data_IF_887753389399
#
_entry.id   IF_887753389399
#
_cell.length_a   1.000
_cell.length_b   1.000
_cell.length_c   1.000
_cell.angle_alpha   90.00
_cell.angle_beta   90.00
_cell.angle_gamma   90.00
#
_symmetry.space_group_name_H-M   'P 1'
#
loop_
_entity.id
_entity.type
_entity.pdbx_description
1 polymer ?
#
# COMPACT_ATOMS: atom_id res chain seq x y z
N UNK A 1 5.22 9.57 11.65
CA UNK A 1 6.01 8.46 11.08
C UNK A 1 5.66 8.28 9.28
N UNK A 2 7.35 8.20 9.36
CA UNK A 2 6.89 7.88 7.40
C UNK A 2 6.14 6.43 6.79
N UNK A 3 5.33 6.38 6.38
CA UNK A 3 4.73 5.49 5.60
C UNK A 3 5.48 5.13 4.67
N UNK A 4 6.26 4.35 4.73
CA UNK A 4 7.32 3.48 3.02
C UNK A 4 7.32 2.31 3.56
N UNK A 5 7.18 1.66 2.59
CA UNK A 5 7.79 -0.09 2.43
C UNK A 5 8.88 -0.09 1.60
N UNK A 6 9.91 -1.31 2.37
CA UNK A 6 10.70 -1.22 1.56
C UNK A 6 11.17 -2.82 1.28
N UNK A 7 12.51 -2.91 -0.01
CA UNK A 7 12.54 -4.19 -0.04
C UNK A 7 13.11 -4.97 0.88
N UNK A 8 13.56 -4.41 2.29
CA UNK A 8 14.36 -5.23 3.35
C UNK A 8 13.08 -5.46 4.19
N UNK A 9 11.96 -4.86 4.23
CA UNK A 9 10.68 -6.09 4.49
C UNK A 9 9.98 -6.82 3.83
N UNK A 10 10.26 -7.52 2.90
CA UNK A 10 9.64 -8.37 2.15
C UNK A 10 9.59 -9.74 2.71
N UNK A 11 10.26 -10.10 3.42
CA UNK A 11 10.02 -11.20 4.63
C UNK A 11 8.64 -11.11 5.42
N UNK A 12 8.98 -10.08 5.96
CA UNK A 12 7.47 -9.73 6.64
C UNK A 12 5.59 -9.12 6.51
N UNK A 13 6.50 -8.92 4.67
CA UNK A 13 5.17 -8.62 3.73
C UNK A 13 4.56 -9.58 3.61
N UNK A 14 3.28 -9.44 3.58
CA UNK A 14 2.30 -10.38 2.93
C UNK A 14 2.24 -10.75 1.65
N UNK A 15 2.60 -9.88 0.80
CA UNK A 15 2.82 -9.07 -1.07
C UNK A 15 4.22 -8.80 -1.06
N UNK A 16 5.58 -9.45 -2.06
CA UNK A 16 6.59 -8.70 -1.70
C UNK A 16 6.66 -7.50 -2.41
N UNK A 17 7.41 -6.24 -2.51
CA UNK A 17 7.44 -5.06 -2.43
C UNK A 17 7.41 -4.46 -4.37
N UNK A 18 7.97 -6.13 -5.21
CA UNK A 18 8.01 -6.02 -6.67
C UNK A 18 6.78 -6.56 -7.10
N UNK A 19 5.68 -7.24 -6.98
CA UNK A 19 4.49 -7.90 -6.61
C UNK A 19 3.71 -6.65 -6.15
N UNK A 20 3.69 -5.60 -5.48
CA UNK A 20 3.03 -4.24 -4.88
C UNK A 20 3.19 -3.21 -6.18
N UNK A 21 4.18 -3.38 -6.87
CA UNK A 21 4.97 -2.13 -7.73
C UNK A 21 4.29 -2.66 -9.35
N UNK A 22 4.06 -4.03 -9.40
CA UNK A 22 3.50 -4.31 -10.22
C UNK A 22 1.63 -4.39 -10.76
N UNK A 23 1.36 -4.61 -9.32
CA UNK A 23 -0.14 -4.69 -9.33
C UNK A 23 -0.33 -3.49 -9.21
N UNK A 24 0.12 -2.08 -9.07
CA UNK A 24 -0.71 -1.02 -8.60
C UNK A 24 0.18 -0.36 -10.02
N UNK A 25 -0.45 1.41 -9.61
CA UNK A 25 0.39 2.26 -10.93
C UNK A 25 1.10 3.33 -9.78
N UNK A 26 2.45 2.52 -10.56
CA UNK A 26 3.43 4.08 -9.59
C UNK A 26 3.60 5.21 -10.49
N UNK A 27 4.39 5.78 -9.51
CA UNK A 27 4.72 7.00 -10.08
C UNK A 27 6.41 7.94 -9.99
N UNK A 28 7.03 8.63 -9.77
CA UNK A 28 8.06 9.24 -10.34
C UNK A 28 8.13 10.11 -8.83
N UNK A 29 6.93 10.96 -8.48
CA UNK A 29 7.06 11.66 -7.10
C UNK A 29 5.90 11.69 -6.38
N UNK A 30 5.81 12.34 -5.26
CA UNK A 30 4.22 12.14 -4.28
C UNK A 30 3.54 12.79 -4.86
N UNK A 31 3.62 13.74 -5.62
CA UNK A 31 2.57 14.52 -5.91
C UNK A 31 1.86 13.92 -7.44
N UNK A 32 2.72 13.32 -8.22
CA UNK A 32 2.19 12.81 -9.58
C UNK A 32 1.24 11.64 -8.70
N UNK A 33 1.58 10.95 -7.69
CA UNK A 33 0.82 9.67 -7.12
C UNK A 33 -0.47 10.66 -6.32
N UNK A 34 -0.43 11.47 -5.77
CA UNK A 34 -1.53 12.09 -5.02
C UNK A 34 -2.42 12.56 -6.02
N UNK A 35 -2.22 13.19 -7.53
CA UNK A 35 -2.95 13.87 -8.35
C UNK A 35 -3.36 12.77 -9.02
N UNK A 36 -3.30 11.81 -9.06
CA UNK A 36 -3.33 10.24 -9.96
C UNK A 36 -4.99 9.48 -8.97
N UNK A 37 -4.49 9.89 -7.86
CA UNK A 37 -5.44 9.53 -6.61
C UNK A 37 -6.75 10.00 -6.60
N UNK A 38 -6.70 11.47 -6.75
CA UNK A 38 -7.61 12.52 -6.55
C UNK A 38 -8.88 12.00 -7.01
N UNK A 39 -9.74 11.65 -8.22
CA UNK A 39 -10.64 11.06 -9.04
C UNK A 39 -11.00 9.83 -8.38
N UNK A 40 -10.60 9.08 -7.77
CA UNK A 40 -10.60 7.88 -6.99
C UNK A 40 -10.87 8.36 -5.44
N UNK A 41 -10.75 9.26 -5.38
CA UNK A 41 -10.87 9.80 -3.78
C UNK A 41 -9.82 9.41 -3.11
N UNK A 42 -7.95 9.25 -3.43
CA UNK A 42 -7.09 8.95 -2.42
C UNK A 42 -6.23 10.64 -2.33
N UNK A 43 -6.01 10.75 -1.42
CA UNK A 43 -5.46 12.08 -1.22
C UNK A 43 -3.59 11.97 -0.41
N UNK A 44 -3.60 10.59 -0.48
CA UNK A 44 -2.43 10.10 -0.10
C UNK A 44 -1.61 8.87 -1.33
N UNK A 45 -0.07 9.19 -0.74
CA UNK A 45 0.59 8.22 -1.40
C UNK A 45 1.39 7.68 -0.64
N UNK A 46 2.37 6.60 -0.88
CA UNK A 46 3.18 5.76 0.21
C UNK A 46 4.47 5.97 -0.68
N UNK A 47 5.47 5.87 -0.13
CA UNK A 47 7.04 5.29 -0.64
C UNK A 47 7.03 3.90 -0.74
N UNK A 48 7.40 3.79 -1.71
CA UNK A 48 8.23 2.15 -2.19
C UNK A 48 9.61 2.20 -2.55
N UNK A 49 10.60 1.58 -1.56
CA UNK A 49 11.13 1.35 -1.86
C UNK A 49 11.75 -0.09 -2.46
N UNK A 50 12.77 0.08 -3.96
CA UNK A 50 12.76 -1.38 -4.33
C UNK A 50 14.14 -1.21 -4.54
N UNK A 51 15.03 -2.32 -4.66
CA UNK A 51 16.44 -2.58 -4.49
C UNK A 51 17.60 -1.20 -5.52
N UNK A 52 16.71 -0.93 -6.33
CA UNK A 52 17.36 -0.11 -7.60
C UNK A 52 16.72 1.56 -7.59
N UNK A 53 15.96 1.73 -7.03
CA UNK A 53 14.73 3.12 -6.95
C UNK A 53 13.97 3.04 -6.07
N UNK A 54 13.26 4.24 -5.94
CA UNK A 54 12.04 4.33 -5.31
C UNK A 54 10.91 5.24 -6.00
N UNK A 55 9.91 4.52 -5.81
CA UNK A 55 8.83 5.23 -6.53
C UNK A 55 7.39 5.39 -5.46
N UNK A 56 7.07 6.29 -6.07
CA UNK A 56 5.22 6.65 -5.19
C UNK A 56 4.04 5.61 -5.49
N UNK A 57 3.30 5.01 -4.88
CA UNK A 57 1.95 4.49 -4.98
C UNK A 57 1.15 5.13 -4.42
N UNK A 58 -0.01 5.40 -5.03
CA UNK A 58 -1.15 5.92 -4.12
C UNK A 58 -1.90 5.03 -3.08
N UNK A 59 -2.34 5.47 -2.27
CA UNK A 59 -2.04 4.48 -0.65
C UNK A 59 -2.13 5.28 0.27
N UNK A 60 -2.80 4.52 1.46
CA UNK A 60 -2.19 4.58 2.54
C UNK A 60 -1.98 3.36 3.62
N UNK A 61 -0.81 4.17 4.81
CA UNK A 61 -1.32 3.24 6.11
C UNK A 61 -1.85 3.30 6.56
N UNK A 62 -2.85 2.22 7.21
CA UNK A 62 -4.37 2.50 8.04
C UNK A 62 -3.78 2.58 9.77
N UNK A 63 -4.85 3.19 10.11
CA UNK A 63 -4.43 4.07 11.72
C UNK A 63 -4.25 2.95 12.14
N UNK A 64 -4.93 1.99 12.17
CA UNK A 64 -5.51 0.79 13.08
C UNK A 64 -4.79 -0.39 12.37
N UNK A 65 -4.21 -0.86 13.58
CA UNK A 65 -3.39 -2.10 12.96
C UNK A 65 -4.23 -3.24 12.81
N UNK A 66 -4.07 -4.51 11.86
CA UNK A 66 -4.77 -5.44 11.73
C UNK A 66 -4.21 -6.69 12.81
N UNK A 67 -4.92 -6.95 13.06
CA UNK A 67 -5.00 -7.84 14.52
C UNK A 67 -5.56 -9.77 13.83
N UNK A 68 -5.10 -10.60 14.10
CA UNK A 68 -5.29 -12.08 13.59
C UNK A 68 -4.53 -13.12 14.12
N UNK A 69 -4.92 -13.63 14.71
CA UNK A 69 -3.98 -15.22 15.52
C UNK A 69 -3.33 -14.28 16.77
N UNK A 70 -3.47 -13.38 17.37
CA UNK A 70 -2.69 -12.59 18.42
C UNK A 70 -1.58 -12.27 17.90
N UNK A 71 -1.11 -11.50 16.49
CA UNK A 71 -0.14 -11.07 15.97
C UNK A 71 -0.97 -9.78 15.81
N UNK A 72 0.11 -8.76 15.44
CA UNK A 72 0.24 -7.47 14.89
C UNK A 72 0.39 -6.88 13.95
N UNK A 73 -0.12 -6.46 12.96
CA UNK A 73 0.34 -5.64 11.44
C UNK A 73 -0.48 -4.73 10.96
N UNK A 74 0.62 -4.21 10.73
CA UNK A 74 0.19 -2.49 9.87
C UNK A 74 -0.15 -2.87 8.76
N UNK A 75 -1.41 -2.48 8.33
CA UNK A 75 -1.91 -2.60 7.05
C UNK A 75 -1.50 -1.35 6.04
N UNK A 76 -1.85 -1.98 4.79
CA UNK A 76 -1.54 -0.84 3.67
C UNK A 76 -2.80 -1.30 2.76
N UNK A 77 -3.30 0.40 2.13
CA UNK A 77 -4.47 -0.19 1.36
C UNK A 77 -3.55 0.70 -0.10
N UNK A 78 -3.63 0.45 -1.22
CA UNK A 78 -2.88 0.65 -2.49
C UNK A 78 -4.59 0.30 -3.50
N UNK A 79 -5.17 1.54 -3.88
CA UNK A 79 -5.90 1.18 -4.67
C UNK A 79 -5.56 1.10 -6.20
N UNK A 80 -5.94 0.64 -7.41
CA UNK A 80 -5.15 -0.33 -8.67
C UNK A 80 -5.81 1.03 -9.37
N UNK A 81 -6.49 2.38 -8.79
CA UNK A 81 -6.78 3.24 -10.20
C UNK A 81 -7.73 3.06 -11.38
N UNK A 82 -8.42 2.14 -11.17
CA UNK A 82 -9.21 1.74 -11.90
C UNK A 82 -11.00 1.55 -11.15
N UNK A 83 -11.52 1.62 -12.19
CA UNK A 83 -13.39 1.75 -11.78
C UNK A 83 -13.98 -0.08 -12.43
N UNK A 84 -14.36 -0.80 -11.64
CA UNK A 84 -14.83 -1.88 -12.06
C UNK A 84 -16.50 -1.80 -11.87
N UNK A 85 -17.06 -2.54 -12.47
CA UNK A 85 -18.41 -3.15 -12.13
C UNK A 85 -18.81 -3.99 -11.83
N UNK A 86 -18.77 -4.36 -10.29
CA UNK A 86 -19.35 -5.83 -10.14
C UNK A 86 -20.69 -5.64 -9.13
N UNK A 87 -21.54 -6.71 -9.56
CA UNK A 87 -22.83 -6.54 -9.15
C UNK A 87 -23.68 -5.47 -8.96
N UNK A 88 -23.40 -4.49 -10.24
CA UNK A 88 -24.45 -3.14 -10.08
C UNK A 88 -23.50 -2.21 -9.39
N UNK A 89 -22.62 -2.01 -8.79
CA UNK A 89 -22.14 -1.22 -8.07
C UNK A 89 -20.78 -1.01 -8.51
N UNK A 90 -20.46 0.07 -8.68
CA UNK A 90 -19.00 0.71 -9.23
C UNK A 90 -17.74 1.14 -8.22
N UNK A 91 -16.88 0.10 -8.23
CA UNK A 91 -15.86 0.68 -7.02
C UNK A 91 -14.64 0.30 -7.59
N UNK A 92 -13.77 0.88 -6.95
CA UNK A 92 -12.42 0.71 -7.22
C UNK A 92 -11.33 -0.01 -6.48
N UNK A 93 -11.28 -1.03 -7.02
CA UNK A 93 -10.40 -2.10 -6.40
C UNK A 93 -9.16 -1.80 -5.56
N UNK A 94 -8.70 -2.41 -4.56
CA UNK A 94 -7.94 -2.56 -3.71
C UNK A 94 -7.27 -3.37 -3.17
N UNK A 95 -5.71 -3.16 -3.47
CA UNK A 95 -4.83 -4.08 -2.85
C UNK A 95 -4.49 -4.34 -1.44
N UNK A 96 -4.63 -4.97 -0.60
CA UNK A 96 -4.39 -4.98 0.67
C UNK A 96 -2.98 -5.58 1.33
N UNK A 97 -2.58 -4.88 1.31
CA UNK A 97 -1.28 -5.32 1.89
C UNK A 97 -1.05 -5.56 3.98
N UNK A 98 -0.02 -6.34 4.22
CA UNK A 98 0.22 -6.19 5.84
C UNK A 98 1.65 -6.67 5.80
N UNK A 99 2.00 -5.86 6.80
CA UNK A 99 3.64 -5.66 7.00
C UNK A 99 3.80 -6.51 8.68
N UNK A 100 3.85 -7.87 9.38
CA UNK A 100 3.86 -7.92 10.09
C UNK A 100 4.98 -7.27 10.71
N UNK A 101 4.61 -6.83 12.64
CA UNK A 101 5.34 -6.15 13.43
C UNK A 101 5.47 -7.01 14.49
N UNK A 102 6.86 -7.88 14.41
CA UNK A 102 7.40 -8.22 15.93
C UNK A 102 7.23 -7.07 17.06
N UNK A 103 6.24 -7.47 17.85
CA UNK A 103 6.59 -6.74 18.92
C UNK A 103 8.22 -6.58 19.85
N UNK A 104 8.95 -5.96 19.79
CA UNK A 104 9.99 -6.20 20.71
C UNK A 104 9.65 -6.18 22.31
N UNK A 105 9.20 -7.45 22.53
CA UNK A 105 9.41 -7.75 24.35
C UNK A 105 10.18 -6.74 24.76
N UNK A 106 9.13 -5.74 26.09
CA UNK A 106 10.38 -4.77 26.69
C UNK A 106 10.80 -6.06 27.51
#
# INVERSE_FOLDING_TARGET
MRASISYVDDCHLSVRVDEIVSSVPTFPTKNAAVNAGAPFGWRTAVRIERRFENVWVVGKKCFQSDRSAGLNFEAYRFPLLRWEKEAGITKCSILSVRRFKQETAQ
#
